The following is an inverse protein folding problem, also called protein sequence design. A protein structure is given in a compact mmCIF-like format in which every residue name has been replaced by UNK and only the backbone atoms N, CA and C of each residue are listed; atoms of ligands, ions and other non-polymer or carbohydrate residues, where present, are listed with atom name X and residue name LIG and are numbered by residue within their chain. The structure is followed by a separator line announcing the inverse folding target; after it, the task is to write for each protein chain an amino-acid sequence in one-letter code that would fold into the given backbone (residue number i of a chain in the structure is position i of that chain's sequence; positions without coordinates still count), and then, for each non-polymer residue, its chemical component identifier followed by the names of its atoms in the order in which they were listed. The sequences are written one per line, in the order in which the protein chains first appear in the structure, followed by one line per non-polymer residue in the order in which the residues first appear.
data_IF_937495111153
#
_entry.id   IF_937495111153
#
_cell.length_a   1.000
_cell.length_b   1.000
_cell.length_c   1.000
_cell.angle_alpha   90.00
_cell.angle_beta   90.00
_cell.angle_gamma   90.00
#
_symmetry.space_group_name_H-M   'P 1'
#
loop_
_entity.id
_entity.type
_entity.pdbx_description
1 polymer ?
#
# COMPACT_ATOMS: atom_id res chain seq x y z
N UNK A 1 24.49 1.83 -17.43
CA UNK A 1 24.18 0.20 -17.79
C UNK A 1 22.54 0.21 -17.01
N UNK A 2 21.57 0.75 -17.92
CA UNK A 2 20.44 0.07 -17.82
C UNK A 2 20.25 -1.29 -17.45
N UNK A 3 20.20 -1.67 -15.88
CA UNK A 3 19.76 -3.17 -15.49
C UNK A 3 17.96 -3.39 -16.18
N UNK A 4 18.27 -4.21 -17.47
CA UNK A 4 16.94 -5.24 -17.45
C UNK A 4 16.74 -5.99 -16.54
N UNK A 5 15.15 -5.90 -16.36
CA UNK A 5 14.64 -6.24 -15.14
C UNK A 5 14.40 -7.95 -15.76
N UNK A 6 14.63 -8.77 -14.46
CA UNK A 6 14.60 -10.20 -15.17
C UNK A 6 12.88 -10.33 -15.17
N UNK A 7 12.12 -11.46 -14.63
CA UNK A 7 11.23 -12.07 -14.85
C UNK A 7 10.48 -11.84 -13.59
N UNK A 8 11.22 -12.55 -12.70
CA UNK A 8 11.67 -12.81 -11.48
C UNK A 8 11.16 -11.34 -10.88
N UNK A 9 11.92 -10.21 -10.86
CA UNK A 9 12.11 -8.76 -10.96
C UNK A 9 10.88 -8.53 -11.02
N UNK A 10 10.14 -8.43 -12.11
CA UNK A 10 8.46 -8.21 -12.61
C UNK A 10 7.95 -8.54 -11.54
N UNK A 11 7.93 -10.16 -11.30
CA UNK A 11 6.96 -10.77 -10.76
C UNK A 11 7.09 -10.58 -9.01
N UNK A 12 7.98 -9.91 -8.55
CA UNK A 12 8.11 -9.24 -7.07
C UNK A 12 7.60 -8.03 -7.24
N UNK A 13 7.71 -7.21 -8.02
CA UNK A 13 7.48 -6.00 -8.14
C UNK A 13 5.69 -5.98 -7.97
N UNK A 14 5.09 -6.45 -8.87
CA UNK A 14 3.99 -6.95 -8.97
C UNK A 14 3.18 -7.13 -8.10
N UNK A 15 3.99 -7.95 -7.36
CA UNK A 15 3.41 -9.21 -5.74
C UNK A 15 3.05 -7.57 -4.81
N UNK A 16 4.53 -6.51 -4.76
CA UNK A 16 4.86 -6.00 -4.01
C UNK A 16 3.83 -4.62 -3.93
N UNK A 17 3.60 -4.47 -5.15
CA UNK A 17 2.62 -3.27 -5.25
C UNK A 17 1.43 -3.62 -5.31
N UNK A 18 0.70 -4.95 -5.91
CA UNK A 18 -0.25 -5.25 -4.83
C UNK A 18 -0.61 -5.85 -3.86
N UNK A 19 0.66 -6.14 -2.60
CA UNK A 19 -0.14 -5.89 -1.07
C UNK A 19 0.37 -4.55 -0.90
N UNK A 20 0.93 -3.69 -1.10
CA UNK A 20 0.83 -2.35 -0.68
C UNK A 20 -0.54 -1.78 -1.24
N UNK A 21 -1.07 -1.83 -2.58
CA UNK A 21 -2.50 -1.61 -2.83
C UNK A 21 -4.05 -2.16 -2.07
N UNK A 22 -3.46 -3.52 -1.43
CA UNK A 22 -4.21 -4.18 -0.62
C UNK A 22 -4.32 -3.16 0.80
N UNK A 23 -2.72 -3.07 1.49
CA UNK A 23 -3.12 -2.55 2.86
C UNK A 23 -3.66 -0.43 3.01
N UNK A 24 -3.21 -0.24 1.21
CA UNK A 24 -3.89 1.22 1.08
C UNK A 24 -5.38 0.96 1.10
N UNK A 25 -5.77 0.12 0.62
CA UNK A 25 -7.69 -0.20 0.54
C UNK A 25 -8.09 -0.60 2.21
N UNK A 26 -7.32 -1.53 2.36
CA UNK A 26 -7.82 -1.04 4.00
C UNK A 26 -7.98 0.02 4.74
N UNK A 27 -6.53 0.37 4.92
CA UNK A 27 -6.68 1.89 5.46
C UNK A 27 -7.42 3.10 4.65
N UNK A 28 -8.10 2.98 3.69
CA UNK A 28 -9.29 3.74 3.16
C UNK A 28 -10.22 3.17 3.36
N UNK A 29 -11.01 1.92 3.57
CA UNK A 29 -11.90 1.50 4.39
C UNK A 29 -12.01 2.03 5.97
N UNK A 30 -11.05 1.89 6.65
CA UNK A 30 -11.14 2.15 8.15
C UNK A 30 -11.45 3.92 7.84
N UNK A 31 -10.75 4.56 7.29
CA UNK A 31 -11.01 5.84 6.75
C UNK A 31 -12.10 6.47 6.59
N UNK A 32 -12.97 5.69 5.54
CA UNK A 32 -14.25 6.25 5.38
C UNK A 32 -15.21 5.71 6.80
N UNK A 33 -14.87 4.47 7.42
CA UNK A 33 -15.69 3.64 8.37
C UNK A 33 -15.58 4.97 9.77
N UNK A 34 -14.62 5.77 9.61
CA UNK A 34 -14.06 6.82 10.55
C UNK A 34 -15.23 8.40 10.20
N UNK A 35 -15.29 8.09 9.00
CA UNK A 35 -15.82 10.00 8.22
C UNK A 35 -17.60 9.33 8.27
N UNK A 36 -18.30 8.20 7.99
CA UNK A 36 -19.62 8.33 7.65
C UNK A 36 -20.41 7.85 8.33
N UNK A 37 -19.95 7.92 10.35
CA UNK A 37 -21.01 7.14 10.82
C UNK A 37 -21.32 8.15 11.66
N UNK A 38 -22.31 9.65 11.90
CA UNK A 38 -22.77 10.50 12.42
C UNK A 38 -22.45 10.83 13.58
N UNK A 39 -21.98 9.15 14.63
CA UNK A 39 -22.99 9.00 16.01
C UNK A 39 -22.00 7.69 16.77
N UNK A 40 -20.17 7.74 16.08
CA UNK A 40 -19.66 6.84 16.16
C UNK A 40 -19.14 7.53 17.51
N UNK A 41 -19.04 6.40 18.65
CA UNK A 41 -18.73 6.64 19.72
C UNK A 41 -16.54 6.92 19.66
N UNK A 42 -16.57 7.61 20.20
CA UNK A 42 -15.06 8.18 20.07
C UNK A 42 -14.15 7.25 20.35
N UNK A 43 -14.26 5.96 20.95
CA UNK A 43 -13.31 4.93 21.45
C UNK A 43 -13.25 4.05 20.10
N UNK A 44 -14.70 4.08 19.00
CA UNK A 44 -14.49 3.30 17.53
C UNK A 44 -13.93 3.76 16.58
N UNK A 45 -14.45 5.72 16.89
CA UNK A 45 -13.52 6.29 16.32
C UNK A 45 -11.78 6.76 16.21
N UNK A 46 -11.54 6.23 17.12
CA UNK A 46 -9.77 6.33 17.45
C UNK A 46 -9.13 4.98 17.28
N UNK A 47 -10.37 3.92 17.05
CA UNK A 47 -9.35 2.20 16.78
C UNK A 47 -9.64 2.37 15.31
N UNK A 48 -11.02 3.25 14.65
CA UNK A 48 -10.81 3.30 12.57
C UNK A 48 -9.73 3.96 12.65
N UNK A 49 -8.93 4.96 13.29
CA UNK A 49 -7.84 5.81 12.95
C UNK A 49 -6.50 5.21 13.31
N UNK A 50 -6.44 4.41 14.42
CA UNK A 50 -5.29 3.26 14.51
C UNK A 50 -5.09 2.37 13.52
N UNK A 51 -6.13 1.92 12.87
CA UNK A 51 -5.70 0.99 11.59
C UNK A 51 -5.80 1.58 10.59
N UNK A 52 -6.16 2.80 10.03
CA UNK A 52 -5.73 4.01 8.96
C UNK A 52 -4.08 4.13 9.16
N UNK A 53 -3.02 4.15 10.41
CA UNK A 53 -2.08 4.28 10.54
C UNK A 53 -1.45 3.44 10.51
N UNK A 54 -2.16 2.62 11.02
CA UNK A 54 -1.07 0.86 11.08
C UNK A 54 -0.67 0.11 9.18
N UNK A 55 -2.23 0.44 8.75
CA UNK A 55 -2.49 0.11 7.00
C UNK A 55 -1.28 1.28 6.37
N UNK A 56 -1.29 2.53 6.12
CA UNK A 56 -0.49 3.17 6.10
C UNK A 56 1.22 3.03 6.02
N UNK A 57 1.39 2.80 7.96
CA UNK A 57 2.61 2.55 8.19
C UNK A 57 3.01 1.33 7.26
N UNK A 58 2.25 0.07 7.54
CA UNK A 58 2.60 -1.34 6.71
C UNK A 58 2.65 -1.14 4.80
N UNK A 59 2.16 -0.49 4.59
CA UNK A 59 2.29 -0.01 3.07
C UNK A 59 3.77 0.91 3.06
N UNK A 60 4.09 2.14 3.66
CA UNK A 60 5.14 2.77 4.20
C UNK A 60 6.36 1.46 4.08
N UNK A 61 6.48 0.70 5.00
CA UNK A 61 7.75 -0.71 4.95
C UNK A 61 7.55 -1.22 4.22
N UNK A 62 6.76 -1.40 3.07
CA UNK A 62 6.90 -2.49 1.84
C UNK A 62 7.41 -1.99 0.79
N UNK A 63 7.02 -0.63 0.39
CA UNK A 63 7.86 0.35 0.06
C UNK A 63 9.22 0.56 0.20
N UNK A 64 9.59 0.24 1.23
CA UNK A 64 11.05 0.91 1.73
C UNK A 64 11.65 -0.64 1.84
N UNK A 65 11.15 -1.77 1.95
CA UNK A 65 11.96 -2.95 1.95
C UNK A 65 11.81 -3.64 0.68
N UNK A 66 10.85 -3.19 -0.75
CA UNK A 66 11.42 -3.41 -1.85
C UNK A 66 11.69 -2.27 -2.84
N UNK A 67 13.50 -1.99 -3.10
CA UNK A 67 13.57 -0.98 -3.97
C UNK A 67 13.18 -1.10 -5.25
N UNK A 68 12.85 -2.31 -5.76
CA UNK A 68 12.27 -2.74 -7.50
C UNK A 68 11.55 -1.22 -7.13
N UNK A 69 10.06 -1.51 -6.33
CA UNK A 69 8.82 -0.67 -6.11
C UNK A 69 9.77 0.79 -6.54
N UNK A 70 10.52 1.15 -6.38
CA UNK A 70 11.11 2.99 -6.45
C UNK A 70 11.80 3.11 -7.98
N UNK A 71 12.12 2.11 -8.97
CA UNK A 71 12.38 1.97 -9.92
C UNK A 71 11.48 1.61 -10.85
N UNK A 72 10.78 2.38 -11.92
CA UNK A 72 9.50 2.35 -12.76
C UNK A 72 10.16 1.44 -13.70
N UNK A 73 9.92 -0.06 -13.95
CA UNK A 73 10.07 -1.15 -14.74
C UNK A 73 10.17 -0.48 -16.32
N UNK A 74 11.07 -0.76 -17.35
CA UNK A 74 11.27 -0.24 -18.38
C UNK A 74 10.14 -0.32 -19.53
N UNK A 75 9.58 1.10 -20.01
CA UNK A 75 8.58 0.47 -20.87
C UNK A 75 8.56 -0.73 -21.81
N UNK A 76 7.40 -1.77 -22.15
CA UNK A 76 7.60 -2.78 -22.66
C UNK A 76 7.91 -2.10 -24.37
N UNK A 77 9.06 -1.88 -24.79
CA UNK A 77 8.79 -2.29 -26.41
C UNK A 77 8.00 -3.39 -26.89
N UNK A 78 6.87 -2.89 -26.88
CA UNK A 78 6.11 -3.81 -28.12
C UNK A 78 6.69 -3.57 -29.83
#
# INVERSE_FOLDING_TARGET
MEKAWTVEDYREYRRAVRDIAIMLSFAAVFALLGFVIPDISMRFQAICWQSVIVGVFCAGVIIRRHPIVWHLPPPRRN
#
